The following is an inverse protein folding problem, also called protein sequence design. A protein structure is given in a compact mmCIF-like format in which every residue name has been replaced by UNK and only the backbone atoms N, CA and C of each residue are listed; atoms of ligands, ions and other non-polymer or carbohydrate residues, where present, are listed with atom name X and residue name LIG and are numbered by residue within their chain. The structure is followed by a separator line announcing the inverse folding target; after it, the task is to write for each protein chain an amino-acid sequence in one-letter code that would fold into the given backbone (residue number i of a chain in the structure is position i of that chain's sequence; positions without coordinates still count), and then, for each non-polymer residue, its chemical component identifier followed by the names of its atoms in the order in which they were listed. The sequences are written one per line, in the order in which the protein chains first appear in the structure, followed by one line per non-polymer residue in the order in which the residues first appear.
data_IF_406500465051
#
_entry.id   IF_406500465051
#
_cell.length_a   1.000
_cell.length_b   1.000
_cell.length_c   1.000
_cell.angle_alpha   90.00
_cell.angle_beta   90.00
_cell.angle_gamma   90.00
#
_symmetry.space_group_name_H-M   'P 1'
#
loop_
_entity.id
_entity.type
_entity.pdbx_description
1 polymer ?
#
# COMPACT_ATOMS: atom_id res chain seq x y z
N UNK A 1 -13.27 11.61 10.08
CA UNK A 1 -12.19 12.77 9.55
C UNK A 1 -11.02 12.31 8.72
N UNK A 2 -10.49 12.67 7.07
CA UNK A 2 -9.80 12.01 6.37
C UNK A 2 -8.57 12.88 6.59
N UNK A 3 -7.11 12.24 6.84
CA UNK A 3 -5.82 12.81 6.73
C UNK A 3 -5.34 12.94 5.38
N UNK A 4 -5.43 14.15 5.12
CA UNK A 4 -4.99 14.56 3.36
C UNK A 4 -3.65 14.51 3.23
N UNK A 5 -2.57 14.49 4.42
CA UNK A 5 -1.57 14.20 4.32
C UNK A 5 -0.73 12.87 4.03
N UNK A 6 -0.04 11.96 3.81
CA UNK A 6 0.60 10.24 3.95
C UNK A 6 1.40 10.74 5.16
N UNK A 7 1.34 9.56 5.81
CA UNK A 7 2.29 9.15 7.11
C UNK A 7 3.77 8.51 6.51
N UNK A 8 4.45 8.73 7.30
CA UNK A 8 5.78 8.66 6.93
C UNK A 8 6.22 7.22 7.87
N UNK A 9 6.21 6.15 7.47
CA UNK A 9 6.04 4.81 8.03
C UNK A 9 7.52 4.14 8.95
N UNK A 10 8.35 4.68 8.57
CA UNK A 10 9.82 5.20 9.67
C UNK A 10 9.70 5.68 10.42
N UNK A 11 8.64 7.23 10.82
CA UNK A 11 8.36 7.95 11.76
C UNK A 11 7.60 7.49 12.50
N UNK A 12 6.98 6.40 12.47
CA UNK A 12 5.51 6.15 13.21
C UNK A 12 5.47 5.17 14.28
N UNK A 13 5.22 5.95 15.50
CA UNK A 13 5.31 4.91 16.83
C UNK A 13 3.92 4.90 17.25
N UNK A 14 3.49 3.78 18.55
CA UNK A 14 2.72 2.94 18.67
C UNK A 14 1.73 3.74 19.17
N UNK A 15 2.61 4.71 20.44
CA UNK A 15 1.74 5.92 20.52
C UNK A 15 0.76 6.81 19.76
N UNK A 16 1.56 7.08 18.37
CA UNK A 16 0.50 7.77 17.35
C UNK A 16 -0.49 6.85 16.75
N UNK A 17 -0.17 5.60 16.62
CA UNK A 17 -1.29 4.64 15.98
C UNK A 17 -2.32 4.38 16.80
N UNK A 18 -2.15 4.42 18.07
CA UNK A 18 -2.69 4.11 19.00
C UNK A 18 -3.82 5.70 19.54
N UNK A 19 -3.45 6.92 19.55
CA UNK A 19 -4.11 8.10 19.36
C UNK A 19 -4.66 8.53 17.86
N UNK A 20 -4.27 7.89 16.64
CA UNK A 20 -5.17 7.68 15.39
C UNK A 20 -6.14 6.93 15.53
N UNK A 21 -6.15 5.66 16.12
CA UNK A 21 -7.21 4.78 16.57
C UNK A 21 -8.63 5.38 17.21
N UNK A 22 -8.46 6.38 17.98
CA UNK A 22 -8.91 6.68 19.15
C UNK A 22 -9.92 7.96 18.06
N UNK A 23 -8.71 8.76 17.36
CA UNK A 23 -9.49 10.00 16.15
C UNK A 23 -10.41 9.50 15.11
N UNK A 24 -9.99 8.06 14.94
CA UNK A 24 -10.86 7.29 14.15
C UNK A 24 -11.35 8.27 12.49
N UNK A 25 -9.90 8.08 12.27
CA UNK A 25 -9.94 8.52 11.01
C UNK A 25 -10.27 7.69 9.26
N UNK A 26 -11.31 7.99 8.65
CA UNK A 26 -11.75 7.54 7.62
C UNK A 26 -10.91 6.91 6.97
N UNK A 27 -9.56 7.64 6.23
CA UNK A 27 -8.37 7.00 5.63
C UNK A 27 -7.31 7.20 6.27
N UNK A 28 -5.89 6.26 6.09
CA UNK A 28 -4.95 6.59 6.52
C UNK A 28 -3.74 6.23 5.04
N UNK A 29 -3.44 7.47 4.23
CA UNK A 29 -2.57 6.97 3.23
C UNK A 29 -1.02 7.18 3.67
N UNK A 30 0.01 6.17 3.06
CA UNK A 30 1.35 6.04 3.25
C UNK A 30 1.90 5.94 2.23
N UNK A 31 2.92 5.57 1.45
CA UNK A 31 3.34 5.20 0.54
C UNK A 31 4.97 4.01 0.25
N UNK A 32 4.39 3.49 -0.26
CA UNK A 32 5.94 2.88 -1.12
C UNK A 32 6.77 3.12 -1.94
N UNK A 33 8.00 3.92 -2.09
CA UNK A 33 8.51 4.33 -3.55
C UNK A 33 9.79 3.40 -3.33
N UNK A 34 10.64 2.95 -2.58
CA UNK A 34 11.81 2.36 -2.75
C UNK A 34 11.75 0.98 -2.25
N UNK A 35 12.64 -0.02 -2.12
CA UNK A 35 13.30 -1.38 -1.78
C UNK A 35 13.16 -0.89 0.30
N UNK A 36 13.56 0.51 0.11
CA UNK A 36 14.30 0.61 1.80
C UNK A 36 13.02 0.96 2.60
N UNK A 37 11.60 1.19 1.79
CA UNK A 37 10.11 1.40 2.67
C UNK A 37 9.54 -0.15 2.86
N UNK A 38 10.30 -0.97 2.19
CA UNK A 38 9.20 -1.96 2.81
C UNK A 38 9.42 -2.20 4.47
N UNK A 39 10.22 -2.75 5.11
CA UNK A 39 10.47 -2.76 6.19
C UNK A 39 9.61 -2.12 7.22
N UNK A 40 9.96 -0.72 7.11
CA UNK A 40 8.98 0.15 7.51
C UNK A 40 7.84 0.19 7.31
N UNK A 41 7.55 0.09 6.22
CA UNK A 41 5.71 -0.15 6.06
C UNK A 41 5.06 -1.57 6.80
N UNK A 42 5.94 -2.72 6.43
CA UNK A 42 5.65 -3.72 7.47
C UNK A 42 5.27 -3.23 8.77
N UNK A 43 6.26 -3.05 9.63
CA UNK A 43 6.18 -2.00 11.25
C UNK A 43 5.00 -0.71 11.17
N UNK A 44 4.47 -0.21 10.21
CA UNK A 44 3.91 0.35 10.37
C UNK A 44 2.08 -0.10 10.25
N UNK A 45 2.11 -1.55 9.61
CA UNK A 45 1.15 -2.36 9.26
C UNK A 45 1.10 -3.15 10.78
N UNK A 46 1.83 -3.49 11.52
CA UNK A 46 1.86 -3.98 12.63
C UNK A 46 1.56 -2.78 13.53
N UNK A 47 1.86 -1.97 13.41
CA UNK A 47 1.60 -1.05 14.71
C UNK A 47 -0.04 -0.40 14.50
N UNK A 48 -0.61 -0.28 13.65
CA UNK A 48 -1.48 -0.24 12.97
C UNK A 48 -2.87 -1.01 13.13
N UNK A 49 -2.53 -1.92 13.37
CA UNK A 49 -3.36 -3.57 13.61
C UNK A 49 -3.23 -3.85 15.36
N UNK A 50 -2.03 -3.41 15.69
CA UNK A 50 -1.94 -3.36 17.46
C UNK A 50 -2.77 -2.26 18.05
N UNK A 51 -3.62 -1.43 17.10
CA UNK A 51 -4.14 -0.13 18.09
C UNK A 51 -5.51 -0.46 17.52
N UNK A 52 -5.55 -1.50 16.30
CA UNK A 52 -7.27 -2.29 16.23
C UNK A 52 -7.42 -1.75 14.70
N UNK A 53 -6.57 -1.38 13.73
CA UNK A 53 -7.16 -1.32 12.44
C UNK A 53 -6.82 -2.58 11.68
N UNK A 54 -7.91 -2.31 11.56
CA UNK A 54 -8.33 -3.74 10.65
C UNK A 54 -7.89 -3.65 9.19
N UNK A 55 -6.93 -4.70 8.75
CA UNK A 55 -6.23 -4.90 7.49
C UNK A 55 -7.00 -5.25 6.52
N UNK A 56 -7.81 -5.81 6.28
CA UNK A 56 -9.24 -5.69 5.55
C UNK A 56 -9.37 -4.74 4.92
N UNK A 57 -9.90 -3.80 5.63
CA UNK A 57 -10.80 -2.44 5.94
C UNK A 57 -10.04 -1.54 4.71
N UNK A 58 -10.78 -0.84 3.95
CA UNK A 58 -10.19 0.08 3.11
C UNK A 58 -9.67 1.37 3.29
N UNK A 59 -9.62 1.76 4.56
CA UNK A 59 -9.22 2.90 5.65
C UNK A 59 -7.62 2.72 4.70
N UNK A 60 -7.15 1.38 5.23
CA UNK A 60 -5.46 1.44 5.19
C UNK A 60 -4.99 1.38 3.69
N UNK A 61 -4.66 2.65 3.35
CA UNK A 61 -4.14 3.31 1.72
C UNK A 61 -2.52 3.12 1.49
N UNK A 62 -1.97 2.64 0.83
CA UNK A 62 -0.45 2.82 0.31
C UNK A 62 -0.48 2.78 -1.34
N UNK A 63 0.15 4.25 -1.59
CA UNK A 63 0.58 4.40 -2.67
C UNK A 63 1.80 3.48 -3.14
N UNK A 64 2.19 2.27 -4.44
CA UNK A 64 3.07 2.24 -4.77
C UNK A 64 3.63 2.81 -6.07
N UNK A 65 4.53 3.36 -6.07
CA UNK A 65 5.43 3.64 -7.35
C UNK A 65 5.62 2.43 -8.41
N UNK A 66 5.13 2.90 -9.56
CA UNK A 66 5.75 1.74 -10.94
C UNK A 66 5.91 2.64 -11.91
N UNK A 67 6.35 1.57 -12.92
CA UNK A 67 6.91 1.77 -14.13
C UNK A 67 7.99 2.77 -14.39
N UNK A 68 9.10 2.96 -13.32
CA UNK A 68 10.28 3.81 -13.37
C UNK A 68 11.37 2.83 -14.38
N UNK A 69 12.02 4.06 -14.86
CA UNK A 69 12.89 3.36 -15.30
C UNK A 69 14.00 2.18 -15.11
N UNK A 70 13.82 0.93 -15.32
CA UNK A 70 13.91 -0.51 -14.87
C UNK A 70 13.06 -1.10 -14.28
N UNK A 71 12.33 -0.88 -14.29
CA UNK A 71 11.14 -1.36 -13.21
C UNK A 71 10.43 -2.54 -14.32
N UNK A 72 9.60 -3.57 -13.58
CA UNK A 72 8.92 -4.73 -14.57
C UNK A 72 7.60 -4.51 -14.15
N UNK A 73 7.30 -5.61 -14.71
CA UNK A 73 5.83 -6.22 -14.44
C UNK A 73 5.75 -6.95 -12.59
N UNK A 74 6.78 -7.90 -13.20
CA UNK A 74 7.14 -8.68 -11.96
C UNK A 74 7.01 -7.91 -10.86
N UNK A 75 8.45 -7.48 -10.86
CA UNK A 75 8.39 -6.39 -9.77
C UNK A 75 7.40 -5.75 -9.11
N UNK A 76 6.80 -4.64 -10.09
CA UNK A 76 5.63 -4.05 -9.79
C UNK A 76 4.61 -4.98 -8.61
N UNK A 77 4.33 -5.61 -9.11
CA UNK A 77 3.96 -7.04 -8.78
C UNK A 77 3.84 -7.35 -7.55
N UNK A 78 5.25 -7.72 -6.95
CA UNK A 78 5.65 -7.96 -6.41
C UNK A 78 5.14 -7.03 -5.30
N UNK A 79 5.87 -5.80 -5.25
CA UNK A 79 5.58 -4.90 -4.35
C UNK A 79 4.63 -4.45 -4.23
N UNK A 80 3.31 -4.72 -5.23
CA UNK A 80 1.94 -4.40 -4.56
C UNK A 80 1.20 -5.59 -3.94
N UNK A 81 1.78 -6.60 -3.87
CA UNK A 81 1.33 -7.69 -3.13
C UNK A 81 2.16 -7.99 -1.58
N UNK A 82 3.45 -6.95 -1.75
CA UNK A 82 3.67 -7.07 -0.17
C UNK A 82 2.85 -5.70 0.25
N UNK A 83 2.31 -4.79 -0.24
CA UNK A 83 1.36 -3.77 0.34
C UNK A 83 0.65 -4.62 1.16
N UNK A 84 0.01 -5.39 0.30
CA UNK A 84 -1.00 -6.22 0.92
C UNK A 84 -0.71 -7.07 2.22
N UNK A 85 0.00 -7.83 2.26
CA UNK A 85 0.57 -8.49 3.32
C UNK A 85 1.10 -7.58 4.64
N UNK A 86 1.14 -6.23 3.69
CA UNK A 86 1.84 -5.63 5.64
C UNK A 86 0.30 -5.03 5.95
N UNK A 87 -0.86 -5.15 4.97
CA UNK A 87 -2.48 -4.73 5.74
C UNK A 87 -3.18 -3.53 5.23
N UNK A 88 -2.25 -3.13 3.96
CA UNK A 88 -2.54 -1.76 3.10
C UNK A 88 -3.25 -2.51 1.78
N UNK A 89 -4.39 -1.46 1.41
CA UNK A 89 -4.81 -1.52 0.14
C UNK A 89 -3.99 -0.62 -0.67
N UNK A 90 -3.12 -1.42 -1.74
CA UNK A 90 -2.19 -1.05 -2.48
C UNK A 90 -3.13 -0.11 -3.43
N UNK A 91 -2.25 1.28 -3.84
CA UNK A 91 -2.78 2.23 -5.31
C UNK A 91 -1.84 2.16 -5.79
N UNK A 92 -1.70 1.68 -6.96
CA UNK A 92 -0.55 1.69 -8.06
C UNK A 92 -0.36 3.11 -8.56
N UNK A 93 0.88 3.82 -8.49
CA UNK A 93 1.10 5.06 -8.70
C UNK A 93 1.91 5.54 -10.39
N UNK A 94 1.97 5.94 -11.47
CA UNK A 94 2.65 5.95 -12.43
C UNK A 94 3.57 7.08 -12.32
N UNK A 95 4.87 6.24 -12.71
CA UNK A 95 6.13 6.60 -12.97
C UNK A 95 5.33 7.75 -13.82
N UNK A 96 6.20 9.12 -13.71
CA UNK A 96 6.05 9.78 -15.29
C UNK A 96 7.53 10.59 -15.06
N UNK A 97 7.59 10.52 -16.63
CA UNK A 97 8.67 11.42 -17.30
C UNK A 97 9.58 12.66 -16.95
N UNK A 98 10.08 13.37 -17.24
CA UNK A 98 10.50 14.60 -17.20
C UNK A 98 9.46 15.38 -18.33
N UNK A 99 8.87 14.84 -19.52
CA UNK A 99 7.90 14.71 -19.96
C UNK A 99 6.09 14.70 -20.26
N UNK A 100 6.54 14.64 -18.62
CA UNK A 100 5.14 13.86 -18.45
C UNK A 100 4.30 12.53 -19.18
N UNK A 101 4.95 11.84 -19.74
CA UNK A 101 4.74 10.43 -20.84
C UNK A 101 5.28 9.16 -19.83
N UNK A 102 4.24 8.25 -20.01
CA UNK A 102 3.81 7.34 -19.65
C UNK A 102 3.63 5.94 -20.53
N UNK A 103 4.54 4.51 -20.64
CA UNK A 103 4.60 3.87 -21.37
C UNK A 103 2.84 2.69 -21.23
N UNK A 104 2.09 2.88 -22.65
CA UNK A 104 0.71 2.66 -22.52
C UNK A 104 0.79 1.36 -22.32
N UNK A 105 1.41 0.28 -21.67
CA UNK A 105 1.41 -1.41 -20.65
C UNK A 105 1.09 -0.79 -19.82
N UNK A 106 2.18 0.30 -19.44
CA UNK A 106 2.11 0.43 -17.39
C UNK A 106 0.87 1.31 -17.29
N UNK A 107 0.32 1.91 -18.10
CA UNK A 107 -1.08 2.51 -17.84
C UNK A 107 -1.97 1.50 -17.43
N UNK A 108 -2.19 0.47 -19.22
CA UNK A 108 -2.61 -0.71 -18.85
C UNK A 108 -2.45 -1.52 -17.11
N UNK A 109 -1.48 -1.77 -16.84
CA UNK A 109 -0.88 -2.20 -15.77
C UNK A 109 -1.84 -1.54 -14.93
N UNK A 110 -1.38 -0.29 -14.64
CA UNK A 110 -2.21 0.61 -13.48
C UNK A 110 -3.64 0.62 -13.55
N UNK A 111 -4.14 0.15 -14.77
CA UNK A 111 -5.79 0.37 -14.50
C UNK A 111 -6.35 -0.93 -13.80
N UNK A 112 -5.47 -2.03 -13.96
CA UNK A 112 -5.50 -3.39 -13.49
C UNK A 112 -5.87 -3.29 -12.25
N UNK A 113 -4.64 -2.36 -11.34
CA UNK A 113 -4.21 -2.42 -9.85
C UNK A 113 -5.20 -1.69 -9.54
N UNK A 114 -5.97 -0.86 -10.29
CA UNK A 114 -7.22 0.40 -9.61
C UNK A 114 -8.48 -0.14 -9.65
N UNK A 115 -8.88 -1.69 -10.18
CA UNK A 115 -10.20 -1.95 -9.66
C UNK A 115 -10.71 -2.39 -8.93
N UNK A 116 -11.64 -1.94 -8.19
CA UNK A 116 -11.98 -2.51 -6.58
C UNK A 116 -12.19 -3.65 -6.48
N UNK A 117 -12.60 -4.54 -7.45
CA UNK A 117 -13.01 -6.04 -7.74
C UNK A 117 -11.59 -6.93 -7.84
N UNK A 118 -10.61 -6.25 -8.54
CA UNK A 118 -9.23 -7.22 -8.78
C UNK A 118 -8.81 -6.92 -7.44
N UNK A 119 -8.78 -5.69 -6.87
CA UNK A 119 -7.57 -5.42 -5.92
C UNK A 119 -8.21 -6.17 -4.70
N UNK A 120 -9.44 -6.72 -4.42
CA UNK A 120 -10.06 -6.64 -3.72
C UNK A 120 -10.14 -8.17 -3.53
N UNK A 121 -9.75 -8.98 -4.79
CA UNK A 121 -9.69 -10.52 -5.18
C UNK A 121 -8.22 -10.80 -4.62
N UNK A 122 -7.68 -9.81 -5.41
CA UNK A 122 -6.42 -9.79 -4.78
C UNK A 122 -5.40 -10.30 -3.33
N UNK A 123 -6.30 -9.15 -3.02
CA UNK A 123 -6.02 -8.87 -1.09
C UNK A 123 -6.75 -10.02 -0.47
N UNK A 124 -7.65 -10.83 -0.68
CA UNK A 124 -8.32 -12.02 -0.34
C UNK A 124 -7.11 -13.39 -0.73
N UNK A 125 -6.38 -13.54 -1.41
CA UNK A 125 -5.45 -14.21 -2.34
C UNK A 125 -4.90 -14.28 -1.00
N UNK A 126 -3.77 -13.21 -1.04
CA UNK A 126 -2.83 -12.83 -0.51
C UNK A 126 -2.92 -12.89 1.27
N UNK A 127 -4.04 -12.69 1.81
CA UNK A 127 -4.51 -13.29 3.52
C UNK A 127 -4.43 -14.50 3.66
N UNK A 128 -5.09 -15.10 2.34
CA UNK A 128 -5.38 -16.51 2.64
C UNK A 128 -3.78 -17.22 2.81
N UNK A 129 -3.02 -16.74 1.58
CA UNK A 129 -1.04 -17.66 1.70
C UNK A 129 -1.11 -17.01 3.17
N UNK A 130 -0.72 -15.77 3.62
CA UNK A 130 -0.10 -15.57 5.15
C UNK A 130 -0.83 -16.39 6.13
N UNK A 131 -2.22 -16.28 6.10
CA UNK A 131 -2.69 -17.66 7.00
C UNK A 131 -2.40 -18.82 6.94
N UNK A 132 -1.82 -19.33 6.02
CA UNK A 132 -1.86 -21.09 5.66
C UNK A 132 -0.06 -21.33 5.77
N UNK A 133 0.93 -19.82 5.92
CA UNK A 133 2.19 -19.66 6.27
C UNK A 133 2.22 -19.84 8.08
N UNK A 134 1.55 -19.75 8.33
CA UNK A 134 1.27 -19.73 10.21
C UNK A 134 1.74 -21.13 10.84
#
# INVERSE_FOLDING_TARGET
AVFSGGLEPALLQQWQADLLREVKPARIYTAYDTKDDLEPLIEMGRKLQRAGFNPSGHGLLCYVLVGYSGDSFDEAEKRLNQTIRAGFMPYAMLYRDEAGETAPDWRRFQREWCRPMIVGKKFDEERRKRHDAR
#
